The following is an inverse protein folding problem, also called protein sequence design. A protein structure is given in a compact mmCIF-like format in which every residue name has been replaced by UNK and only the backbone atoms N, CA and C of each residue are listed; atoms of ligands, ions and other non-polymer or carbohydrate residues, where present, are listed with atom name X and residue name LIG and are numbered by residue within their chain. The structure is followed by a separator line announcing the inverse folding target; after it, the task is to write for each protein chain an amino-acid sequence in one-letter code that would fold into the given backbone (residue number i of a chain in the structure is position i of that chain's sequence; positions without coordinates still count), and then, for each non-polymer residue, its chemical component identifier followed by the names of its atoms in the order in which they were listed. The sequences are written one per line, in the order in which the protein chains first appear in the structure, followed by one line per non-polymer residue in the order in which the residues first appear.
data_IF_334802251990
#
_entry.id   IF_334802251990
#
_cell.length_a   1.000
_cell.length_b   1.000
_cell.length_c   1.000
_cell.angle_alpha   90.00
_cell.angle_beta   90.00
_cell.angle_gamma   90.00
#
_symmetry.space_group_name_H-M   'P 1'
#
loop_
_entity.id
_entity.type
_entity.pdbx_description
1 polymer ?
#
# COMPACT_ATOMS: atom_id res chain seq x y z
N UNK A 1 9.56 -16.30 33.71
CA UNK A 1 8.95 -15.71 32.42
C UNK A 1 10.09 -15.87 31.97
N UNK A 2 9.58 -15.48 30.40
CA UNK A 2 11.01 -15.87 29.37
C UNK A 2 11.22 -13.98 29.38
N UNK A 3 12.25 -13.88 28.46
CA UNK A 3 12.75 -12.61 27.95
C UNK A 3 11.60 -12.11 27.11
N UNK A 4 11.09 -13.24 25.96
CA UNK A 4 10.11 -12.26 25.33
C UNK A 4 8.68 -12.04 26.23
N UNK A 5 8.48 -12.57 27.16
CA UNK A 5 6.98 -12.08 27.90
C UNK A 5 7.73 -10.71 28.75
N UNK A 6 8.61 -10.49 28.99
CA UNK A 6 8.89 -8.81 29.14
C UNK A 6 9.47 -8.12 28.34
N UNK A 7 9.40 -8.55 27.13
CA UNK A 7 9.67 -7.55 26.35
C UNK A 7 8.27 -7.09 25.81
N UNK A 8 6.84 -8.39 25.57
CA UNK A 8 5.70 -8.18 25.30
C UNK A 8 5.09 -6.94 26.15
N UNK A 9 5.10 -7.15 27.51
CA UNK A 9 4.41 -6.65 28.88
C UNK A 9 5.25 -4.77 28.77
N UNK A 10 6.52 -4.73 28.24
CA UNK A 10 7.37 -3.41 28.37
C UNK A 10 6.41 -2.84 27.38
N UNK A 11 5.87 -3.16 25.97
CA UNK A 11 5.40 -2.77 25.17
C UNK A 11 4.28 -2.58 25.42
N UNK A 12 3.06 -3.14 25.69
CA UNK A 12 1.62 -3.15 26.16
C UNK A 12 1.67 -1.66 27.25
N UNK A 13 2.18 -2.08 28.26
CA UNK A 13 2.65 -0.67 29.56
C UNK A 13 2.95 0.78 28.77
N UNK A 14 3.91 0.35 28.38
CA UNK A 14 4.34 1.52 27.61
C UNK A 14 3.61 2.20 26.26
N UNK A 15 2.82 1.12 25.57
CA UNK A 15 1.84 1.29 24.66
C UNK A 15 0.38 2.13 25.48
N UNK A 16 0.43 1.90 26.12
CA UNK A 16 -0.91 2.37 27.22
C UNK A 16 -0.76 4.00 27.45
N UNK A 17 0.30 3.96 28.34
CA UNK A 17 0.82 5.26 28.96
C UNK A 17 1.42 6.29 27.31
N UNK A 18 1.69 5.94 26.09
CA UNK A 18 1.58 6.24 25.05
C UNK A 18 -0.10 7.01 24.67
N UNK A 19 -0.88 6.14 24.69
CA UNK A 19 -2.13 6.26 24.26
C UNK A 19 -2.71 7.48 25.65
N UNK A 20 -2.53 7.35 26.63
CA UNK A 20 -3.07 8.20 28.01
C UNK A 20 -2.40 9.54 28.12
N UNK A 21 -1.30 9.40 27.61
CA UNK A 21 -0.57 10.71 27.33
C UNK A 21 -0.93 12.21 25.67
N UNK A 22 -1.23 10.63 25.14
CA UNK A 22 -1.76 11.98 23.70
C UNK A 22 -3.34 11.75 23.53
N UNK A 23 -4.04 11.47 24.68
CA UNK A 23 -5.11 11.34 24.63
C UNK A 23 -5.82 10.53 23.47
N UNK A 24 -5.73 9.13 23.46
CA UNK A 24 -5.84 8.79 22.56
C UNK A 24 -6.81 7.42 22.77
N UNK A 25 -7.90 6.99 22.24
CA UNK A 25 -8.55 5.62 22.27
C UNK A 25 -8.61 4.93 21.17
N UNK A 26 -9.45 3.55 21.46
CA UNK A 26 -9.69 2.67 20.60
C UNK A 26 -9.05 1.57 20.24
N UNK A 27 -9.33 0.74 20.50
CA UNK A 27 -8.76 -0.62 20.17
C UNK A 27 -8.03 -0.46 18.66
N UNK A 28 -7.99 -0.36 17.43
CA UNK A 28 -7.19 0.14 16.20
C UNK A 28 -5.91 0.96 16.50
N UNK A 29 -6.41 2.29 17.29
CA UNK A 29 -5.09 3.09 17.49
C UNK A 29 -3.87 2.26 18.49
N UNK A 30 -4.35 1.88 19.70
CA UNK A 30 -3.37 0.77 20.52
C UNK A 30 -2.91 -0.24 19.12
N UNK A 31 -3.53 -0.98 18.76
CA UNK A 31 -2.50 -2.13 18.05
C UNK A 31 -1.28 -1.44 17.01
N UNK A 32 -1.97 -0.37 16.22
CA UNK A 32 -1.10 0.67 15.56
C UNK A 32 0.02 1.24 16.68
N UNK A 33 0.05 1.73 17.58
CA UNK A 33 1.39 2.20 18.16
C UNK A 33 2.05 1.11 19.02
N UNK A 34 1.42 -0.37 19.53
CA UNK A 34 2.05 -1.40 19.65
C UNK A 34 2.87 -1.83 18.23
N UNK A 35 2.50 -1.68 17.11
CA UNK A 35 3.09 -2.03 15.89
C UNK A 35 4.19 -0.74 15.86
N UNK A 36 3.80 0.28 15.87
CA UNK A 36 5.23 1.28 16.09
C UNK A 36 6.49 1.22 17.25
N UNK A 37 6.11 0.99 18.62
CA UNK A 37 6.80 0.05 19.19
C UNK A 37 7.67 -0.27 19.28
N UNK A 38 7.07 -1.55 18.38
CA UNK A 38 8.04 -2.86 18.51
C UNK A 38 8.90 -2.47 16.90
N UNK A 39 8.98 -1.46 16.55
CA UNK A 39 9.89 -0.96 15.07
C UNK A 39 11.34 -0.37 15.66
N UNK A 40 10.26 0.86 16.43
CA UNK A 40 11.05 2.05 16.78
C UNK A 40 11.96 2.06 18.27
N UNK A 41 11.23 1.13 19.37
CA UNK A 41 11.42 1.32 20.59
C UNK A 41 10.49 1.57 21.15
N UNK A 42 10.52 1.99 22.79
CA UNK A 42 10.19 2.91 24.03
C UNK A 42 10.46 4.26 24.38
N UNK A 43 10.82 4.89 23.00
CA UNK A 43 11.51 6.07 23.18
C UNK A 43 10.20 7.10 22.66
N UNK A 44 9.57 7.98 23.45
CA UNK A 44 8.20 8.69 23.53
C UNK A 44 8.21 9.56 22.13
N UNK A 45 9.25 9.98 22.13
CA UNK A 45 9.57 11.78 21.28
C UNK A 45 9.46 11.05 19.91
N UNK A 46 10.57 9.55 19.51
CA UNK A 46 10.23 8.59 18.59
C UNK A 46 8.84 8.41 17.90
N UNK A 47 8.24 7.47 18.66
CA UNK A 47 6.89 6.77 18.58
C UNK A 47 5.79 7.97 18.35
N UNK A 48 5.95 9.29 18.82
CA UNK A 48 5.01 10.52 18.57
C UNK A 48 5.28 10.71 17.31
N UNK A 49 6.72 11.28 16.76
CA UNK A 49 7.21 11.08 15.54
C UNK A 49 6.43 10.83 14.33
N UNK A 50 6.59 9.68 14.33
CA UNK A 50 5.95 8.20 13.69
C UNK A 50 4.66 8.23 13.71
N UNK A 51 4.15 8.28 14.85
CA UNK A 51 2.69 7.74 14.88
C UNK A 51 1.77 9.47 14.01
N UNK A 52 2.57 10.51 14.03
CA UNK A 52 1.87 11.93 13.95
C UNK A 52 1.83 11.78 11.93
N UNK A 53 3.14 11.63 12.22
CA UNK A 53 3.37 10.83 10.69
C UNK A 53 2.61 10.47 9.79
N UNK A 54 2.14 8.97 10.51
CA UNK A 54 1.67 8.18 9.66
C UNK A 54 0.05 8.74 9.45
N UNK A 55 -0.45 9.59 10.76
CA UNK A 55 -2.01 10.19 10.85
C UNK A 55 -2.12 11.31 10.01
N UNK A 56 -0.82 11.98 9.21
CA UNK A 56 -0.59 13.27 8.51
C UNK A 56 -0.99 12.49 7.28
N UNK A 57 -0.06 11.57 6.75
CA UNK A 57 -0.26 10.52 5.67
C UNK A 57 -1.47 10.30 5.34
N UNK A 58 -2.25 9.69 6.45
CA UNK A 58 -3.50 8.58 5.98
C UNK A 58 -4.88 9.84 6.41
N UNK A 59 -4.70 11.11 6.89
CA UNK A 59 -5.65 11.99 6.50
C UNK A 59 -5.66 12.63 5.07
N UNK A 60 -4.39 12.92 4.97
CA UNK A 60 -3.86 13.29 3.14
C UNK A 60 -4.89 12.29 2.24
N UNK A 61 -4.41 10.87 2.63
CA UNK A 61 -5.14 10.36 1.81
C UNK A 61 -6.51 10.02 1.75
N UNK A 62 -7.22 10.45 3.08
CA UNK A 62 -8.94 10.48 3.05
C UNK A 62 -9.18 11.45 2.84
N UNK A 63 -8.81 12.59 2.75
CA UNK A 63 -9.17 13.89 1.71
C UNK A 63 -9.04 13.66 0.46
N UNK A 64 -7.97 13.35 -0.25
CA UNK A 64 -7.89 12.85 -1.88
C UNK A 64 -8.98 11.92 -2.42
N UNK A 65 -9.41 10.76 -1.27
CA UNK A 65 -10.32 10.04 -1.19
C UNK A 65 -11.79 10.75 -1.49
N UNK A 66 -11.82 11.58 -0.60
CA UNK A 66 -12.93 11.94 -0.01
C UNK A 66 -13.51 13.11 -1.47
N UNK A 67 -12.33 13.49 -2.00
CA UNK A 67 -12.02 14.87 -3.57
C UNK A 67 -12.75 13.59 -4.60
N UNK A 68 -12.19 12.35 -4.90
CA UNK A 68 -12.46 11.79 -5.79
C UNK A 68 -13.33 10.95 -5.68
N UNK A 69 -14.44 11.36 -4.69
CA UNK A 69 -15.51 9.85 -4.42
C UNK A 69 -15.11 8.55 -4.27
N UNK A 70 -13.57 8.37 -4.07
CA UNK A 70 -12.94 7.16 -4.29
C UNK A 70 -13.09 6.11 -2.57
N UNK A 71 -13.08 5.07 -2.70
CA UNK A 71 -13.64 3.95 -1.54
C UNK A 71 -12.82 3.16 -1.28
N UNK A 72 -12.65 2.03 -0.55
CA UNK A 72 -12.04 0.74 0.23
C UNK A 72 -10.50 0.85 0.60
N UNK A 73 -10.46 0.26 1.61
CA UNK A 73 -9.14 -0.19 2.27
C UNK A 73 -7.90 -0.60 0.88
N UNK A 74 -8.08 -1.09 0.11
CA UNK A 74 -7.29 -1.14 -0.76
C UNK A 74 -6.43 0.14 -1.48
N UNK A 75 -7.58 1.64 -2.29
CA UNK A 75 -7.29 2.48 -2.48
C UNK A 75 -6.40 3.20 -1.50
N UNK A 76 -7.16 3.42 -0.15
CA UNK A 76 -6.64 4.21 1.29
C UNK A 76 -5.42 3.39 1.13
N UNK A 77 -4.24 2.09 1.33
CA UNK A 77 -3.21 1.32 1.23
C UNK A 77 -2.66 2.40 0.30
N UNK A 78 -3.21 1.94 -0.97
CA UNK A 78 -2.13 2.64 -2.36
C UNK A 78 -2.13 4.01 -2.21
N UNK A 79 -2.77 5.27 -1.56
CA UNK A 79 -2.57 6.67 -1.76
C UNK A 79 -1.76 6.68 -0.47
N UNK A 80 -1.74 5.78 0.62
CA UNK A 80 -0.84 6.36 1.62
C UNK A 80 0.68 5.86 1.02
N UNK A 81 1.13 4.74 0.19
CA UNK A 81 2.43 4.51 -0.41
C UNK A 81 2.75 5.25 -1.33
N UNK A 82 1.84 6.07 -2.33
CA UNK A 82 2.42 7.32 -3.39
C UNK A 82 2.35 8.55 -2.19
N UNK A 83 1.54 8.46 -0.87
CA UNK A 83 2.39 10.14 -0.44
C UNK A 83 3.33 10.25 0.16
N UNK A 84 4.05 8.84 0.83
CA UNK A 84 5.51 8.20 1.15
C UNK A 84 6.35 8.33 0.33
N UNK A 85 5.76 8.18 -1.54
CA UNK A 85 7.08 7.76 -1.88
C UNK A 85 7.30 9.36 -2.43
N UNK A 86 6.12 10.44 -2.75
CA UNK A 86 6.21 11.76 -3.51
C UNK A 86 5.78 12.85 -2.70
N UNK A 87 5.60 12.39 -1.34
CA UNK A 87 5.32 13.53 -0.47
C UNK A 87 3.54 14.01 -0.59
N UNK A 88 3.60 15.21 0.15
CA UNK A 88 1.95 16.08 -0.10
C UNK A 88 1.65 17.00 -1.00
N UNK A 89 2.43 16.51 -2.32
CA UNK A 89 1.71 17.65 -2.78
C UNK A 89 0.64 16.58 -3.56
N UNK A 90 -0.28 17.22 -3.47
CA UNK A 90 -1.67 17.08 -3.68
C UNK A 90 -1.98 16.19 -5.34
N UNK A 91 -1.57 16.91 -5.93
CA UNK A 91 -1.58 17.03 -8.09
C UNK A 91 -1.02 16.29 -7.85
N UNK A 92 0.38 15.80 -7.42
CA UNK A 92 1.15 15.11 -8.32
C UNK A 92 0.76 13.44 -7.46
N UNK A 93 0.19 13.31 -6.22
CA UNK A 93 -0.22 12.11 -5.73
C UNK A 93 -1.37 11.72 -6.75
N UNK A 94 -2.27 12.77 -7.00
CA UNK A 94 -3.82 12.16 -7.66
C UNK A 94 -3.11 11.83 -8.87
N UNK A 95 -2.41 12.88 -9.52
CA UNK A 95 -2.12 12.16 -11.07
C UNK A 95 -0.95 11.05 -11.14
N UNK A 96 -0.20 10.27 -10.12
CA UNK A 96 0.10 8.85 -10.02
C UNK A 96 -0.35 8.02 -9.69
N UNK A 97 -1.57 8.41 -8.74
CA UNK A 97 -2.73 7.24 -8.16
C UNK A 97 -3.46 6.98 -9.39
N UNK A 98 -3.93 8.49 -10.40
CA UNK A 98 -4.71 8.15 -11.70
C UNK A 98 -4.01 6.97 -12.75
N UNK A 99 -3.02 7.62 -13.07
CA UNK A 99 -1.80 6.49 -13.86
C UNK A 99 -1.63 5.01 -13.58
N UNK A 100 -1.81 4.68 -12.01
CA UNK A 100 -1.59 3.60 -11.64
C UNK A 100 -3.36 2.86 -11.74
N UNK A 101 -4.18 3.41 -11.65
CA UNK A 101 -5.74 2.80 -11.85
C UNK A 101 -6.01 2.50 -13.08
N UNK A 102 -5.21 3.49 -13.63
CA UNK A 102 -5.50 3.52 -15.29
C UNK A 102 -4.80 1.65 -15.78
N UNK A 103 -3.60 1.67 -15.16
CA UNK A 103 -2.53 0.46 -15.69
C UNK A 103 -3.25 -0.47 -15.11
N UNK A 104 -4.16 -0.80 -13.65
CA UNK A 104 -4.77 -1.69 -13.03
C UNK A 104 -6.10 -2.05 -13.67
N UNK A 105 -7.07 -1.08 -14.08
CA UNK A 105 -7.57 -1.33 -15.02
C UNK A 105 -7.63 -1.75 -16.35
N UNK A 106 -7.09 -1.45 -17.10
CA UNK A 106 -7.08 -2.04 -18.30
C UNK A 106 -6.25 -3.58 -18.32
N UNK A 107 -4.96 -3.68 -17.08
CA UNK A 107 -4.60 -4.94 -16.84
C UNK A 107 -5.64 -5.87 -16.34
N UNK A 108 -6.94 -5.84 -15.58
CA UNK A 108 -7.88 -6.19 -15.31
C UNK A 108 -8.67 -6.59 -16.30
N UNK A 109 -9.39 -5.67 -17.45
CA UNK A 109 -9.65 -6.27 -18.42
C UNK A 109 -9.24 -7.14 -19.21
N UNK A 110 -7.91 -6.98 -19.40
CA UNK A 110 -6.95 -8.13 -20.17
C UNK A 110 -7.04 -9.65 -19.90
N UNK A 111 -7.26 -9.90 -18.47
CA UNK A 111 -7.29 -10.44 -17.61
C UNK A 111 -8.48 -11.28 -17.57
N UNK A 112 -9.84 -10.75 -17.52
CA UNK A 112 -10.90 -10.53 -17.58
C UNK A 112 -11.36 -11.34 -19.33
N UNK A 113 -10.58 -10.71 -20.04
CA UNK A 113 -11.16 -11.66 -21.96
C UNK A 113 -10.05 -12.97 -21.85
N UNK A 114 -9.02 -12.75 -20.83
CA UNK A 114 -8.26 -14.23 -21.30
C UNK A 114 -8.53 -15.42 -20.55
N UNK A 115 -9.71 -15.16 -19.39
CA UNK A 115 -9.88 -15.64 -18.11
C UNK A 115 -9.05 -15.87 -16.75
N UNK A 116 -8.17 -15.12 -17.26
CA UNK A 116 -7.24 -15.34 -15.79
C UNK A 116 -7.30 -14.54 -14.53
N UNK A 117 -6.68 -15.23 -13.22
CA UNK A 117 -6.79 -14.52 -12.20
C UNK A 117 -5.29 -14.60 -11.53
N UNK A 118 -5.34 -14.02 -10.68
CA UNK A 118 -3.83 -13.78 -9.63
C UNK A 118 -3.24 -12.58 -9.99
N UNK A 119 -2.70 -11.91 -8.87
CA UNK A 119 -2.08 -11.06 -8.81
C UNK A 119 -0.49 -10.94 -9.57
N UNK A 120 0.06 -12.15 -9.81
CA UNK A 120 1.43 -12.39 -10.42
C UNK A 120 0.76 -12.13 -12.02
N UNK A 121 -0.17 -12.74 -12.34
CA UNK A 121 -0.39 -12.51 -13.69
C UNK A 121 -1.03 -10.97 -14.28
N UNK A 122 -1.27 -10.27 -12.91
CA UNK A 122 -1.71 -9.09 -13.37
C UNK A 122 -0.57 -8.10 -13.19
N UNK A 123 0.43 -8.44 -12.92
CA UNK A 123 1.82 -7.51 -12.74
C UNK A 123 2.65 -7.82 -13.57
N UNK A 124 2.20 -8.92 -14.21
CA UNK A 124 3.12 -9.61 -15.55
C UNK A 124 2.71 -9.08 -16.91
N UNK A 125 1.33 -8.36 -16.37
CA UNK A 125 0.70 -7.54 -18.03
C UNK A 125 0.95 -6.07 -18.11
N UNK A 126 1.14 -5.54 -16.31
CA UNK A 126 1.54 -4.42 -16.56
C UNK A 126 2.89 -3.49 -16.74
N UNK A 127 3.76 -4.86 -16.48
CA UNK A 127 5.22 -4.58 -16.95
C UNK A 127 5.39 -4.97 -18.59
N UNK A 128 4.60 -5.60 -18.92
CA UNK A 128 4.26 -5.63 -20.47
C UNK A 128 3.99 -4.60 -21.55
N UNK A 129 2.80 -3.70 -20.41
CA UNK A 129 2.14 -2.69 -20.86
C UNK A 129 3.21 -1.46 -20.67
N UNK A 130 4.09 -1.38 -20.27
CA UNK A 130 5.30 -0.79 -19.27
C UNK A 130 6.24 -0.81 -20.99
N UNK A 131 6.43 -1.35 -21.55
CA UNK A 131 7.12 -1.63 -23.13
C UNK A 131 6.55 -1.31 -23.96
N UNK A 132 5.63 -2.00 -24.04
CA UNK A 132 4.60 -2.30 -25.65
C UNK A 132 3.40 -1.05 -25.39
N UNK A 133 3.26 -0.08 -24.50
CA UNK A 133 1.64 0.64 -24.34
C UNK A 133 0.96 0.15 -23.96
N UNK A 134 -0.22 0.83 -23.97
CA UNK A 134 -1.69 0.62 -24.05
C UNK A 134 -2.73 -0.11 -25.15
N UNK A 135 -1.50 -0.52 -25.92
CA UNK A 135 -2.90 -1.24 -27.24
C UNK A 135 -2.54 -2.54 -26.58
N UNK A 136 -3.89 -2.89 -26.70
CA UNK A 136 -4.99 -4.62 -26.11
C UNK A 136 -4.08 -5.25 -26.74
N UNK A 137 -4.42 -5.42 -28.21
CA UNK A 137 -4.15 -6.45 -28.86
C UNK A 137 -2.24 -7.10 -28.89
N UNK A 138 -1.45 -5.61 -28.75
CA UNK A 138 0.37 -6.13 -28.47
C UNK A 138 0.27 -7.01 -27.27
N UNK A 139 -0.17 -6.04 -26.11
CA UNK A 139 -0.13 -6.40 -25.02
C UNK A 139 -0.52 -8.11 -24.49
N UNK A 140 -1.59 -8.28 -24.92
CA UNK A 140 -1.80 -9.76 -25.12
C UNK A 140 -0.97 -10.32 -25.79
N UNK A 141 -0.59 -10.57 -27.45
CA UNK A 141 0.39 -11.20 -27.78
C UNK A 141 1.72 -11.52 -27.08
N UNK A 142 2.03 -10.36 -26.27
CA UNK A 142 3.62 -10.08 -25.93
C UNK A 142 3.13 -11.15 -24.12
N UNK A 143 1.82 -11.17 -24.04
CA UNK A 143 1.84 -12.17 -22.87
C UNK A 143 1.75 -13.18 -23.43
N UNK A 144 1.02 -13.89 -24.53
CA UNK A 144 0.57 -15.23 -24.66
C UNK A 144 2.25 -15.61 -24.68
N UNK A 145 3.09 -14.76 -25.92
CA UNK A 145 4.38 -15.08 -26.12
C UNK A 145 5.46 -15.60 -24.92
N UNK A 146 5.26 -14.54 -24.00
CA UNK A 146 5.99 -14.84 -22.48
C UNK A 146 5.51 -15.75 -21.44
N UNK A 147 3.97 -16.77 -22.12
CA UNK A 147 4.18 -17.66 -21.17
C UNK A 147 4.11 -19.17 -21.98
N UNK A 148 4.99 -18.99 -22.54
CA UNK A 148 5.21 -20.05 -23.83
C UNK A 148 6.62 -20.90 -23.43
N UNK A 149 6.21 -21.64 -22.52
CA UNK A 149 7.91 -22.27 -21.62
C UNK A 149 8.27 -22.87 -22.94
N UNK A 150 8.13 -23.38 -24.46
CA UNK A 150 8.59 -23.72 -25.29
C UNK A 150 10.18 -22.89 -25.78
N UNK A 151 10.85 -22.76 -25.19
CA UNK A 151 12.49 -22.18 -25.77
C UNK A 151 12.70 -23.24 -27.13
N UNK A 152 12.37 -23.28 -28.56
CA UNK A 152 12.59 -24.06 -29.17
C UNK A 152 14.28 -24.47 -29.20
N UNK A 153 14.85 -25.23 -28.38
CA UNK A 153 16.19 -25.83 -28.83
C UNK A 153 17.10 -25.91 -29.30
N UNK A 154 17.65 -24.65 -30.69
CA UNK A 154 18.18 -25.10 -31.83
C UNK A 154 19.21 -25.47 -31.53
#
# INVERSE_FOLDING_TARGET
MSNEDLTKEAIEQFSQQFMDEMNLEGKKTLIKIKKIVKEAGTEFEKVKEIYERELKIENFAKEIMEELELNGFSTLTKLKEFIEKHGFEKEKVIERYDEFSKKEDFANEIMTELELKGRSTRLKIIRIMEIVGFEKEKVKTSFLRSTINERIQH
#
